data_IF_157822218406
#
_entry.id   IF_157822218406
#
_cell.length_a   1.000
_cell.length_b   1.000
_cell.length_c   1.000
_cell.angle_alpha   90.00
_cell.angle_beta   90.00
_cell.angle_gamma   90.00
#
_symmetry.space_group_name_H-M   'P 1'
#
loop_
_entity.id
_entity.type
_entity.pdbx_description
1 polymer ?
#
# COMPACT_ATOMS: atom_id res chain seq x y z
N UNK A 1 -1.62 6.67 -15.75
CA UNK A 1 -3.12 6.37 -15.54
C UNK A 1 -2.55 5.70 -14.10
N UNK A 2 -3.66 5.48 -13.41
CA UNK A 2 -3.52 4.70 -12.64
C UNK A 2 -3.44 2.33 -12.90
N UNK A 3 -2.47 2.10 -12.00
CA UNK A 3 -3.07 0.25 -12.11
C UNK A 3 -4.38 -0.24 -12.60
N UNK A 4 -5.15 0.59 -11.20
CA UNK A 4 -6.86 -0.31 -11.70
C UNK A 4 -7.39 0.32 -12.61
N UNK A 5 -7.33 1.37 -13.58
CA UNK A 5 -7.83 2.50 -14.32
C UNK A 5 -6.88 1.45 -15.82
N UNK A 6 -5.98 0.74 -15.90
CA UNK A 6 -5.56 -0.17 -16.59
C UNK A 6 -6.17 -1.44 -16.87
N UNK A 7 -6.72 -1.80 -15.52
CA UNK A 7 -7.15 -3.05 -15.64
C UNK A 7 -8.27 -2.90 -16.29
N UNK A 8 -9.34 -1.89 -16.22
CA UNK A 8 -10.51 -0.89 -16.87
C UNK A 8 -10.38 -0.78 -18.18
N UNK A 9 -9.14 -0.99 -18.47
CA UNK A 9 -8.52 -0.82 -20.08
C UNK A 9 -8.41 -2.05 -20.72
N UNK A 10 -7.88 -2.67 -19.76
CA UNK A 10 -7.39 -4.26 -20.33
C UNK A 10 -8.28 -5.22 -20.21
N UNK A 11 -9.32 -5.09 -19.06
CA UNK A 11 -10.23 -6.39 -19.36
C UNK A 11 -12.00 -5.28 -19.40
N UNK A 12 -12.96 -6.69 -20.05
CA UNK A 12 -14.04 -6.46 -20.28
C UNK A 12 -14.68 -6.81 -19.21
N UNK A 13 -15.52 -6.41 -18.79
CA UNK A 13 -17.25 -6.43 -18.08
C UNK A 13 -17.91 -7.86 -18.31
N UNK A 14 -17.79 -7.99 -20.03
CA UNK A 14 -18.83 -9.27 -20.83
C UNK A 14 -17.92 -10.00 -21.25
N UNK A 15 -18.29 -11.79 -21.24
CA UNK A 15 -17.10 -12.34 -22.17
C UNK A 15 -17.11 -12.24 -23.60
N UNK A 16 -18.34 -11.19 -23.99
CA UNK A 16 -18.20 -10.83 -25.57
C UNK A 16 -18.76 -8.88 -25.23
N UNK A 17 -17.66 -8.14 -25.09
CA UNK A 17 -18.04 -7.22 -25.38
C UNK A 17 -18.24 -6.78 -26.90
N UNK A 18 -19.02 -5.82 -26.77
CA UNK A 18 -18.92 -4.86 -28.32
C UNK A 18 -17.40 -4.89 -28.80
N UNK A 19 -17.20 -5.01 -30.03
CA UNK A 19 -15.68 -4.63 -30.35
C UNK A 19 -15.54 -2.84 -30.52
N UNK A 20 -13.92 -2.85 -30.11
CA UNK A 20 -13.86 -1.32 -30.06
C UNK A 20 -13.98 -0.86 -31.03
N UNK A 21 -14.55 0.76 -30.92
CA UNK A 21 -14.25 1.56 -31.66
C UNK A 21 -12.84 1.09 -32.60
N UNK A 22 -12.75 1.15 -34.18
CA UNK A 22 -11.60 0.79 -35.21
C UNK A 22 -10.63 2.18 -34.36
N UNK A 23 -9.57 1.59 -34.12
CA UNK A 23 -8.76 2.49 -34.13
C UNK A 23 -8.28 3.63 -34.88
N UNK A 24 -7.98 5.17 -34.69
CA UNK A 24 -7.83 5.93 -35.42
C UNK A 24 -6.74 5.19 -36.01
N UNK A 25 -7.02 5.85 -37.36
CA UNK A 25 -6.22 6.01 -38.49
C UNK A 25 -4.29 6.28 -38.05
N UNK A 26 -3.46 5.79 -37.73
CA UNK A 26 -2.05 6.28 -37.65
C UNK A 26 -2.01 7.57 -38.25
N UNK A 27 -2.22 8.93 -37.04
CA UNK A 27 -1.74 9.89 -37.89
C UNK A 27 -0.48 9.75 -38.02
N UNK A 28 0.74 9.94 -38.91
CA UNK A 28 1.64 9.37 -38.77
C UNK A 28 2.50 9.34 -37.82
N UNK A 29 2.92 7.41 -37.65
CA UNK A 29 3.53 7.29 -36.63
C UNK A 29 4.82 7.70 -36.37
N UNK A 30 4.64 8.70 -35.58
CA UNK A 30 6.32 10.22 -35.69
C UNK A 30 7.39 9.32 -36.44
N UNK A 31 7.77 9.99 -37.35
CA UNK A 31 8.96 9.56 -38.43
C UNK A 31 9.72 9.15 -37.13
N UNK A 32 10.40 8.18 -37.67
CA UNK A 32 12.02 7.69 -36.66
C UNK A 32 12.74 8.80 -36.88
N UNK A 33 12.90 9.79 -36.03
CA UNK A 33 13.83 10.65 -36.11
C UNK A 33 15.02 10.20 -36.05
N UNK A 34 16.02 11.03 -36.92
CA UNK A 34 17.34 10.61 -36.68
C UNK A 34 17.66 10.58 -35.81
N UNK A 35 18.81 9.22 -35.42
CA UNK A 35 19.00 8.58 -34.10
C UNK A 35 19.70 9.87 -33.46
N UNK A 36 20.37 11.34 -33.99
CA UNK A 36 20.72 12.12 -33.29
C UNK A 36 19.79 13.24 -32.87
N UNK A 37 19.29 13.51 -33.46
CA UNK A 37 18.04 14.35 -33.18
C UNK A 37 16.93 13.54 -32.21
N UNK A 38 16.61 12.54 -32.03
CA UNK A 38 15.67 11.80 -30.98
C UNK A 38 16.92 11.64 -29.91
N UNK A 39 18.03 11.84 -29.75
CA UNK A 39 19.25 11.67 -28.50
C UNK A 39 18.44 13.09 -28.13
N UNK A 40 19.04 14.70 -29.18
CA UNK A 40 18.83 15.67 -28.32
C UNK A 40 18.12 16.16 -27.66
N UNK A 41 16.75 15.60 -28.72
CA UNK A 41 15.33 16.06 -28.34
C UNK A 41 14.88 15.18 -26.78
N UNK A 42 15.33 14.24 -27.03
CA UNK A 42 15.12 13.45 -25.69
C UNK A 42 15.61 13.83 -24.45
N UNK A 43 16.98 14.65 -24.45
CA UNK A 43 17.64 15.24 -23.68
C UNK A 43 17.26 16.78 -23.36
N UNK A 44 16.98 17.39 -24.68
CA UNK A 44 16.24 18.69 -24.03
C UNK A 44 14.73 18.42 -23.49
N UNK A 45 13.72 17.40 -23.78
CA UNK A 45 12.75 16.81 -23.69
C UNK A 45 12.79 16.12 -21.78
N UNK A 46 13.79 15.83 -21.78
CA UNK A 46 14.14 15.60 -20.08
C UNK A 46 14.76 16.48 -19.86
N UNK A 47 15.06 17.77 -20.01
CA UNK A 47 15.69 18.79 -19.38
C UNK A 47 14.70 20.08 -18.96
N UNK A 48 13.47 19.92 -19.86
CA UNK A 48 12.26 20.06 -20.10
C UNK A 48 11.07 19.88 -19.29
N UNK A 49 11.22 18.36 -18.77
CA UNK A 49 10.45 17.23 -17.73
C UNK A 49 11.20 18.12 -16.35
N UNK A 50 12.72 18.13 -16.58
CA UNK A 50 13.25 18.19 -15.52
C UNK A 50 13.10 19.88 -14.82
N UNK A 51 13.00 20.69 -15.72
CA UNK A 51 12.46 21.94 -15.32
C UNK A 51 11.01 22.29 -14.67
N UNK A 52 10.17 21.34 -15.28
CA UNK A 52 8.54 21.53 -15.07
C UNK A 52 8.12 20.55 -13.94
N UNK A 53 9.58 19.76 -13.38
CA UNK A 53 9.11 19.19 -12.40
C UNK A 53 10.07 20.03 -10.68
N UNK A 54 10.74 20.65 -11.33
CA UNK A 54 11.84 21.58 -10.21
C UNK A 54 10.66 22.95 -10.00
N UNK A 55 9.61 23.39 -10.82
CA UNK A 55 8.21 24.22 -10.75
C UNK A 55 7.50 23.46 -9.62
N UNK A 56 7.38 22.08 -10.05
CA UNK A 56 6.23 21.55 -9.19
C UNK A 56 6.70 21.08 -7.71
N UNK A 57 7.97 21.32 -7.49
CA UNK A 57 8.83 20.99 -6.45
C UNK A 57 8.64 22.36 -5.80
N UNK A 58 8.80 23.18 -5.80
CA UNK A 58 8.86 24.72 -5.75
C UNK A 58 7.57 25.03 -5.32
N UNK A 59 7.13 24.87 -5.54
CA UNK A 59 5.11 24.57 -5.59
C UNK A 59 4.35 24.43 -4.49
N UNK A 60 5.22 22.48 -4.50
CA UNK A 60 5.06 22.10 -3.12
C UNK A 60 5.60 22.71 -1.92
N UNK A 61 6.70 23.31 -2.31
CA UNK A 61 7.47 24.06 -1.18
C UNK A 61 6.94 25.57 -0.59
N UNK A 62 6.36 25.53 -1.81
CA UNK A 62 5.65 27.29 -1.51
C UNK A 62 4.08 26.72 -0.80
N UNK A 63 4.01 25.68 -1.28
CA UNK A 63 2.97 25.44 -0.26
C UNK A 63 2.69 25.05 1.13
N UNK A 64 3.61 24.23 1.37
CA UNK A 64 4.63 24.07 2.35
C UNK A 64 4.37 25.16 3.37
N UNK A 65 5.20 26.53 3.19
CA UNK A 65 5.76 27.56 3.90
C UNK A 65 4.75 28.47 4.03
N UNK A 66 4.10 28.26 3.11
CA UNK A 66 2.02 28.96 2.75
C UNK A 66 1.62 28.38 3.73
N UNK A 67 1.20 27.16 3.97
CA UNK A 67 0.68 26.46 4.75
C UNK A 67 1.40 26.59 6.60
N UNK A 68 2.81 26.55 6.26
CA UNK A 68 3.03 27.10 7.63
C UNK A 68 2.83 28.64 8.48
N UNK A 69 2.59 29.32 7.56
CA UNK A 69 2.37 30.64 7.71
C UNK A 69 0.46 31.18 7.81
N UNK A 70 -0.08 30.17 7.77
CA UNK A 70 -1.89 29.91 7.52
C UNK A 70 -1.73 29.70 9.23
N UNK A 71 -2.89 31.05 9.89
CA UNK A 71 -3.39 30.50 10.85
C UNK A 71 -4.71 29.24 11.18
N UNK A 72 -5.03 28.71 10.25
CA UNK A 72 -6.35 27.98 10.10
C UNK A 72 -5.29 26.62 10.37
N UNK A 73 -4.12 26.49 9.21
CA UNK A 73 -2.78 25.48 9.94
C UNK A 73 -2.61 25.15 11.16
N UNK A 74 -2.11 26.05 11.66
CA UNK A 74 -1.89 26.18 13.05
C UNK A 74 -2.68 25.13 14.17
N UNK A 75 -3.86 25.18 14.20
CA UNK A 75 -4.39 24.23 14.52
C UNK A 75 -4.41 22.68 14.47
N UNK A 76 -3.66 22.44 13.51
CA UNK A 76 -3.40 21.38 13.11
C UNK A 76 -1.78 20.80 13.27
N UNK A 77 -1.64 21.51 13.71
CA UNK A 77 0.14 21.53 13.79
C UNK A 77 0.79 19.98 15.02
N UNK A 78 -0.40 19.58 15.85
CA UNK A 78 -0.22 19.16 16.87
C UNK A 78 0.05 17.66 16.21
N UNK A 79 -1.41 17.43 15.35
CA UNK A 79 -1.28 16.08 14.55
C UNK A 79 -0.39 16.30 13.96
N UNK A 80 0.49 17.22 13.05
CA UNK A 80 1.45 16.92 12.28
C UNK A 80 2.72 16.18 12.92
N UNK A 81 2.91 17.06 14.57
CA UNK A 81 3.53 16.86 15.47
C UNK A 81 3.53 15.21 16.04
N UNK A 82 2.71 14.46 15.53
CA UNK A 82 2.85 13.08 16.13
C UNK A 82 3.05 12.66 14.82
N UNK A 83 3.52 12.61 13.68
CA UNK A 83 3.60 11.75 12.50
C UNK A 83 5.13 11.88 12.08
N UNK A 84 5.94 13.03 12.38
CA UNK A 84 7.35 13.40 12.02
C UNK A 84 8.34 12.34 12.93
N UNK A 85 7.93 12.21 14.39
CA UNK A 85 9.21 11.28 15.00
C UNK A 85 8.79 9.78 14.69
N UNK A 86 7.33 9.50 14.37
CA UNK A 86 7.46 8.15 13.52
C UNK A 86 8.10 7.81 12.10
N UNK A 87 8.40 8.67 11.55
CA UNK A 87 9.49 8.33 10.25
C UNK A 87 10.89 9.00 10.24
N UNK A 88 10.93 9.35 11.31
CA UNK A 88 12.69 10.16 11.83
C UNK A 88 13.27 8.84 12.98
N UNK A 89 12.53 8.29 13.07
CA UNK A 89 12.93 7.48 14.15
C UNK A 89 12.93 6.14 13.03
N UNK A 90 14.18 5.11 12.98
CA UNK A 90 14.26 3.94 12.82
C UNK A 90 13.19 2.67 13.46
N UNK A 91 12.77 2.25 12.64
CA UNK A 91 11.69 0.79 13.10
C UNK A 91 12.38 0.27 13.66
N UNK A 92 11.70 -0.60 14.73
CA UNK A 92 12.36 -1.77 15.80
C UNK A 92 12.39 -3.02 14.53
N UNK A 93 13.82 -3.51 14.42
CA UNK A 93 13.84 -4.99 13.57
C UNK A 93 12.58 -6.00 14.04
N UNK A 94 12.50 -6.74 12.82
CA UNK A 94 11.51 -7.51 12.70
C UNK A 94 12.49 -9.02 12.28
N UNK A 95 12.03 -10.12 12.27
CA UNK A 95 12.59 -11.03 12.00
C UNK A 95 12.87 -11.05 10.89
N UNK A 96 12.28 -10.63 9.43
CA UNK A 96 12.25 -10.17 8.47
C UNK A 96 12.41 -9.22 7.95
N UNK A 97 13.42 -8.34 8.87
CA UNK A 97 13.76 -7.04 8.69
C UNK A 97 15.65 -7.43 8.45
N UNK A 98 16.09 -6.97 7.30
CA UNK A 98 17.41 -7.57 6.74
C UNK A 98 18.08 -7.29 5.35
N UNK A 99 19.11 -7.78 5.31
CA UNK A 99 19.66 -7.59 4.10
C UNK A 99 18.67 -8.19 3.14
N UNK A 100 18.70 -7.88 1.73
CA UNK A 100 18.01 -8.31 0.61
C UNK A 100 18.62 -8.71 -0.26
N UNK A 101 18.68 -10.40 -0.44
CA UNK A 101 19.45 -10.49 -1.62
C UNK A 101 19.14 -10.37 -3.32
N UNK A 102 17.66 -9.81 -3.68
CA UNK A 102 17.29 -9.65 -4.81
C UNK A 102 16.37 -10.73 -5.23
N UNK A 103 16.68 -12.17 -4.51
CA UNK A 103 15.74 -13.18 -5.11
C UNK A 103 14.17 -13.12 -4.24
N UNK A 104 13.50 -13.09 -4.61
CA UNK A 104 12.29 -13.38 -4.74
C UNK A 104 11.35 -14.18 -4.30
N UNK A 105 10.90 -14.72 -3.27
CA UNK A 105 9.61 -15.78 -2.58
C UNK A 105 8.36 -15.06 -2.91
N UNK A 106 7.41 -16.35 -3.05
CA UNK A 106 6.27 -15.69 -3.58
C UNK A 106 5.20 -16.14 -2.53
N UNK A 107 3.93 -15.96 -1.76
CA UNK A 107 2.95 -16.97 -1.32
C UNK A 107 1.43 -15.81 -1.54
N UNK A 108 0.76 -16.38 -1.62
CA UNK A 108 -0.84 -15.73 -1.27
C UNK A 108 -1.80 -16.89 -0.83
N UNK A 109 -2.80 -15.76 -0.44
CA UNK A 109 -4.18 -15.92 0.37
C UNK A 109 -5.30 -15.47 0.21
N UNK A 110 -6.51 -16.35 -0.01
CA UNK A 110 -7.82 -16.02 -0.13
C UNK A 110 -8.78 -16.11 0.48
N UNK A 111 -9.66 -14.58 1.01
CA UNK A 111 -10.46 -14.45 2.23
C UNK A 111 -11.37 -14.18 1.23
N UNK A 112 -12.81 -14.36 2.10
CA UNK A 112 -13.97 -13.95 1.10
C UNK A 112 -14.18 -12.39 2.20
N UNK A 113 -14.65 -12.13 1.15
CA UNK A 113 -14.51 -10.01 0.97
C UNK A 113 -16.09 -10.25 1.46
N UNK A 114 -17.19 -10.84 1.98
CA UNK A 114 -18.16 -11.14 2.76
C UNK A 114 -17.85 -11.04 4.34
N UNK A 115 -17.21 -12.22 4.31
CA UNK A 115 -16.37 -12.16 5.72
C UNK A 115 -15.66 -11.08 6.75
N UNK A 116 -15.10 -10.47 5.74
CA UNK A 116 -14.37 -9.09 6.29
C UNK A 116 -15.21 -8.15 6.15
N UNK A 117 -16.14 -7.93 5.14
CA UNK A 117 -17.25 -7.19 5.74
C UNK A 117 -18.29 -7.30 7.08
N UNK A 118 -18.25 -8.27 6.84
CA UNK A 118 -19.19 -9.20 8.44
C UNK A 118 -18.43 -8.40 10.00
N UNK A 119 -17.16 -8.72 9.53
CA UNK A 119 -16.18 -8.30 10.60
C UNK A 119 -15.70 -7.07 10.95
N UNK A 120 -15.27 -5.97 10.00
CA UNK A 120 -15.79 -4.56 10.22
C UNK A 120 -17.08 -4.28 10.42
N UNK A 121 -18.33 -4.53 10.50
CA UNK A 121 -19.80 -4.78 10.50
C UNK A 121 -20.06 -4.47 12.17
N UNK A 122 -19.69 -6.08 12.87
CA UNK A 122 -19.84 -6.30 14.16
C UNK A 122 -18.39 -5.78 14.66
N UNK A 123 -17.30 -5.53 14.30
CA UNK A 123 -16.31 -4.65 15.34
C UNK A 123 -16.55 -3.07 15.56
N UNK A 124 -16.90 -2.72 14.33
CA UNK A 124 -17.09 -1.14 13.86
C UNK A 124 -15.85 0.04 13.24
N UNK A 125 -15.56 -0.79 11.80
CA UNK A 125 -14.45 -0.25 11.50
C UNK A 125 -14.43 -0.34 9.89
N UNK A 126 -13.25 -0.03 8.76
CA UNK A 126 -13.50 -0.53 7.66
C UNK A 126 -12.40 -1.90 7.35
N UNK A 127 -12.83 -2.38 6.01
CA UNK A 127 -11.86 -3.22 5.66
C UNK A 127 -10.56 -3.21 5.55
N UNK A 128 -10.27 -1.92 5.63
CA UNK A 128 -8.46 -1.55 5.53
C UNK A 128 -8.22 -2.05 6.99
N UNK A 129 -9.08 -1.97 8.44
CA UNK A 129 -8.57 -2.13 9.75
C UNK A 129 -8.86 -3.89 10.11
N UNK A 130 -9.68 -4.41 9.43
CA UNK A 130 -9.63 -5.81 9.37
C UNK A 130 -8.19 -6.37 8.79
N UNK A 131 -7.74 -5.87 7.39
CA UNK A 131 -6.31 -6.28 6.84
C UNK A 131 -5.56 -5.54 7.68
N UNK A 132 -5.19 -4.73 8.13
CA UNK A 132 -4.48 -4.04 9.23
C UNK A 132 -3.95 -5.10 10.47
N UNK A 133 -5.00 -5.56 11.11
CA UNK A 133 -5.13 -6.38 11.92
C UNK A 133 -4.38 -7.61 12.36
N UNK A 134 -5.36 -8.40 11.04
CA UNK A 134 -5.09 -9.84 10.36
C UNK A 134 -3.29 -9.52 10.17
N UNK A 135 -2.65 -9.02 9.53
CA UNK A 135 -1.82 -8.49 9.53
C UNK A 135 -0.53 -8.41 10.60
N UNK A 136 -1.10 -7.55 11.37
CA UNK A 136 -0.43 -7.28 12.68
C UNK A 136 -0.31 -8.40 13.63
N UNK A 137 -1.21 -9.16 13.48
CA UNK A 137 -1.65 -10.56 14.20
C UNK A 137 -0.55 -11.43 13.90
N UNK A 138 -0.39 -11.73 12.34
CA UNK A 138 0.94 -12.18 11.71
C UNK A 138 2.12 -12.49 11.92
N UNK A 139 2.13 -11.24 12.45
CA UNK A 139 3.58 -10.24 12.34
C UNK A 139 3.68 -10.85 13.73
N UNK A 140 3.08 -10.15 15.25
CA UNK A 140 3.08 -11.15 16.05
C UNK A 140 3.35 -12.31 16.68
N UNK A 141 2.64 -13.51 15.69
CA UNK A 141 2.92 -14.51 15.78
C UNK A 141 3.78 -15.52 15.07
N UNK A 142 4.66 -14.83 13.78
CA UNK A 142 5.07 -15.10 13.29
C UNK A 142 6.82 -14.85 14.03
N UNK A 143 6.81 -13.48 14.37
CA UNK A 143 7.87 -12.73 15.25
C UNK A 143 8.25 -13.81 16.15
N UNK A 144 6.92 -14.06 17.06
CA UNK A 144 7.29 -15.27 18.47
C UNK A 144 7.88 -16.26 17.63
N UNK A 145 7.12 -16.73 16.93
CA UNK A 145 7.79 -18.62 16.27
C UNK A 145 9.43 -18.63 16.19
N UNK A 146 9.92 -17.09 15.58
CA UNK A 146 11.14 -16.66 16.03
C UNK A 146 12.02 -16.30 16.81
N UNK A 147 11.60 -16.45 18.22
CA UNK A 147 12.32 -16.06 19.01
C UNK A 147 12.37 -14.76 19.67
N UNK A 148 11.44 -13.80 19.26
CA UNK A 148 11.84 -12.74 19.49
C UNK A 148 10.61 -12.40 20.09
N UNK A 149 11.12 -11.90 21.83
CA UNK A 149 9.84 -11.59 22.75
C UNK A 149 9.60 -9.89 21.75
N UNK A 150 7.92 -9.85 22.16
CA UNK A 150 7.21 -9.02 21.23
C UNK A 150 6.73 -7.80 22.40
N UNK A 151 7.01 -8.46 23.51
CA UNK A 151 6.95 -7.07 24.78
C UNK A 151 6.86 -5.66 24.29
N UNK A 152 6.52 -4.55 24.24
CA UNK A 152 6.54 -3.48 24.08
C UNK A 152 7.31 -3.13 22.50
N UNK A 153 6.64 -4.30 21.74
CA UNK A 153 7.57 -4.08 20.33
C UNK A 153 6.20 -3.54 19.17
N UNK A 154 6.34 -2.80 18.64
CA UNK A 154 5.33 -2.72 17.10
C UNK A 154 5.76 -3.28 16.37
N UNK A 155 4.97 -3.24 14.92
CA UNK A 155 4.62 -2.97 13.54
C UNK A 155 4.70 -1.90 13.31
N UNK A 156 5.62 -1.24 12.33
CA UNK A 156 5.52 -0.05 11.54
C UNK A 156 4.79 -0.55 9.88
N UNK A 157 3.89 -0.55 9.58
CA UNK A 157 3.21 -0.89 8.26
C UNK A 157 3.58 0.76 7.76
N UNK A 158 3.95 0.16 6.14
CA UNK A 158 3.81 1.27 5.28
C UNK A 158 2.53 1.57 4.15
N UNK A 159 1.49 2.48 4.71
CA UNK A 159 0.45 2.18 3.99
C UNK A 159 0.10 3.71 2.87
N UNK A 160 -0.23 2.72 1.64
CA UNK A 160 -0.36 3.93 0.70
C UNK A 160 -1.23 4.14 1.21
N UNK A 161 -2.09 5.84 0.68
CA UNK A 161 -3.03 6.20 0.64
C UNK A 161 -3.31 7.07 -0.69
N UNK A 162 -4.57 7.08 -1.11
CA UNK A 162 -4.61 8.00 -2.56
C UNK A 162 -5.38 9.31 -2.17
N UNK A 163 -4.54 10.44 -2.67
CA UNK A 163 -4.81 11.86 -2.47
C UNK A 163 -5.85 12.11 -3.25
N UNK A 164 -6.14 11.52 -4.26
CA UNK A 164 -7.10 12.14 -5.54
C UNK A 164 -8.56 12.63 -4.90
N UNK A 165 -8.42 13.65 -4.82
CA UNK A 165 -9.20 15.10 -4.69
C UNK A 165 -10.78 14.15 -5.74
N UNK A 166 -12.11 14.55 -5.24
CA UNK A 166 -13.29 13.55 -6.32
C UNK A 166 -13.40 14.51 -7.39
N UNK A 167 -12.76 16.18 -7.36
CA UNK A 167 -13.23 17.26 -8.28
C UNK A 167 -11.86 17.23 -9.39
N UNK A 168 -10.80 16.49 -9.68
CA UNK A 168 -9.82 16.65 -10.92
C UNK A 168 -9.92 15.20 -11.38
N UNK A 169 -10.84 14.82 -12.59
CA UNK A 169 -11.01 14.40 -13.56
C UNK A 169 -9.70 14.90 -14.28
N UNK A 170 -8.69 14.38 -14.16
CA UNK A 170 -7.68 15.07 -15.20
C UNK A 170 -6.26 14.71 -15.57
N UNK A 171 -5.96 15.28 -13.98
CA UNK A 171 -4.61 14.94 -13.45
C UNK A 171 -3.54 13.75 -13.90
N UNK A 172 -2.43 13.84 -14.71
CA UNK A 172 -1.74 12.54 -14.51
C UNK A 172 -1.03 12.26 -14.15
N UNK A 173 -0.65 11.58 -12.91
CA UNK A 173 0.17 11.35 -11.81
C UNK A 173 -0.39 10.42 -10.63
N UNK A 174 0.53 9.35 -10.28
CA UNK A 174 0.10 8.37 -9.05
C UNK A 174 0.41 9.12 -7.95
N UNK A 175 -0.56 10.19 -7.64
CA UNK A 175 -0.04 10.90 -6.12
C UNK A 175 -0.15 10.12 -5.21
N UNK A 176 0.38 9.20 -4.51
CA UNK A 176 0.32 8.13 -3.31
C UNK A 176 1.09 8.72 -2.38
N UNK A 177 0.23 9.30 -0.88
CA UNK A 177 0.68 9.63 0.27
C UNK A 177 1.06 8.44 1.06
N UNK A 178 2.38 8.34 1.87
CA UNK A 178 2.92 7.51 2.45
C UNK A 178 2.18 7.37 3.90
N UNK A 179 1.40 6.17 4.60
CA UNK A 179 1.59 6.62 6.34
C UNK A 179 1.69 5.25 6.73
N UNK A 180 2.61 5.46 8.02
CA UNK A 180 3.24 5.15 8.69
C UNK A 180 1.94 4.55 10.17
N UNK A 181 1.71 3.39 10.04
CA UNK A 181 0.99 2.66 10.85
C UNK A 181 1.50 1.86 11.82
N UNK A 182 1.70 2.25 13.02
CA UNK A 182 2.27 1.59 14.48
C UNK A 182 1.26 0.77 14.87
N UNK A 183 1.48 -0.33 15.17
CA UNK A 183 0.59 -1.21 16.30
C UNK A 183 1.32 -2.13 17.05
N UNK A 184 0.57 -2.53 18.08
CA UNK A 184 1.69 -2.87 19.17
C UNK A 184 1.46 -4.66 18.93
N UNK A 185 2.95 -4.78 18.89
CA UNK A 185 2.69 -6.63 18.43
C UNK A 185 2.39 -7.81 19.81
N UNK A 186 1.84 -6.57 21.23
CA UNK A 186 1.80 -7.93 22.25
C UNK A 186 0.47 -7.26 23.09
N UNK A 187 -0.62 -6.82 22.04
CA UNK A 187 -1.58 -6.93 22.32
C UNK A 187 -2.62 -8.49 22.18
N UNK A 188 -2.74 -8.98 23.30
CA UNK A 188 -2.80 -10.69 23.12
C UNK A 188 -4.87 -10.65 22.38
N UNK A 189 -5.37 -9.82 22.81
CA UNK A 189 -6.83 -9.89 22.26
C UNK A 189 -7.54 -9.40 21.00
N UNK A 190 -7.57 -10.11 20.64
CA UNK A 190 -8.04 -9.47 18.90
C UNK A 190 -9.09 -8.27 18.75
N UNK A 191 -9.96 -8.19 19.72
CA UNK A 191 -11.15 -7.05 19.68
C UNK A 191 -9.90 -6.20 19.87
N UNK A 192 -9.18 -6.11 21.17
CA UNK A 192 -8.39 -5.05 21.29
C UNK A 192 -7.42 -4.15 20.27
N UNK A 193 -7.13 -5.57 19.80
CA UNK A 193 -6.12 -5.64 18.38
C UNK A 193 -6.72 -4.39 17.57
N UNK A 194 -7.68 -4.81 17.19
CA UNK A 194 -8.74 -4.12 16.37
C UNK A 194 -8.84 -2.95 16.37
N UNK A 195 -9.75 -2.76 17.91
CA UNK A 195 -10.39 -1.16 18.32
C UNK A 195 -8.84 -0.39 18.01
N UNK A 196 -7.84 -0.59 18.76
CA UNK A 196 -6.11 0.06 18.41
C UNK A 196 -5.73 0.31 17.05
N UNK A 197 -6.36 -0.84 15.93
CA UNK A 197 -6.26 -0.20 14.43
C UNK A 197 -7.35 0.85 13.91
N UNK A 198 -8.27 0.74 14.64
CA UNK A 198 -9.17 1.44 14.29
C UNK A 198 -9.32 2.79 14.59
N UNK A 199 -8.53 3.09 15.98
CA UNK A 199 -8.66 4.11 16.83
C UNK A 199 -7.23 5.05 15.36
N UNK A 200 -6.15 4.56 15.29
CA UNK A 200 -5.14 4.73 14.49
C UNK A 200 -5.44 4.76 13.33
N UNK A 201 -6.30 4.24 12.62
CA UNK A 201 -6.43 4.85 11.33
C UNK A 201 -7.58 5.94 10.93
N UNK A 202 -8.51 6.01 12.03
CA UNK A 202 -9.16 7.38 12.16
C UNK A 202 -8.66 8.49 12.68
N UNK A 203 -7.78 8.75 13.06
CA UNK A 203 -6.88 9.33 14.15
C UNK A 203 -6.19 10.11 12.15
N UNK A 204 -5.79 9.23 11.47
CA UNK A 204 -5.28 9.58 10.06
C UNK A 204 -5.90 9.90 9.68
N UNK A 205 -6.97 9.42 9.39
CA UNK A 205 -8.19 9.93 8.15
C UNK A 205 -8.53 11.47 8.28
N UNK A 206 -8.67 11.49 9.98
CA UNK A 206 -9.30 12.85 10.24
C UNK A 206 -8.25 14.03 10.14
N UNK A 207 -6.58 13.68 10.22
CA UNK A 207 -5.88 14.48 9.80
C UNK A 207 -5.49 14.37 8.09
N UNK A 208 -6.49 14.49 7.60
CA UNK A 208 -6.35 15.30 5.99
C UNK A 208 -5.27 16.04 5.64
N UNK A 209 -4.32 16.64 6.78
CA UNK A 209 -3.59 17.74 6.84
C UNK A 209 -2.01 17.17 6.20
N UNK A 210 -1.68 15.27 6.55
CA UNK A 210 -0.74 14.82 6.34
C UNK A 210 -0.19 14.97 4.51
N UNK A 211 -1.30 15.46 3.63
CA UNK A 211 -0.75 15.20 2.47
C UNK A 211 0.63 15.84 1.28
N UNK A 212 1.24 16.45 2.61
CA UNK A 212 2.69 16.79 2.10
C UNK A 212 3.66 16.19 2.63
N UNK A 213 3.67 15.06 3.66
CA UNK A 213 4.65 14.73 4.67
C UNK A 213 5.93 13.61 3.89
N UNK A 214 5.81 12.86 3.12
CA UNK A 214 6.35 11.88 2.71
C UNK A 214 6.12 11.78 1.19
N UNK A 215 6.31 12.24 -0.09
CA UNK A 215 6.39 12.33 -1.41
C UNK A 215 7.82 11.59 -1.56
N UNK A 216 8.11 10.33 -0.87
CA UNK A 216 9.34 9.43 -1.18
C UNK A 216 9.29 8.97 -2.05
N UNK A 217 7.97 8.59 -2.73
CA UNK A 217 7.83 7.83 -3.77
C UNK A 217 7.30 8.94 -4.54
N UNK A 218 7.30 10.19 -4.64
CA UNK A 218 7.24 11.11 -5.68
C UNK A 218 8.54 11.88 -6.23
N UNK A 219 9.42 12.10 -4.86
CA UNK A 219 10.68 12.64 -4.94
C UNK A 219 11.81 11.66 -5.47
N UNK A 220 11.50 9.96 -5.12
CA UNK A 220 12.43 8.96 -6.20
C UNK A 220 11.88 8.53 -7.39
N UNK A 221 10.30 8.88 -7.80
CA UNK A 221 9.84 9.07 -9.04
C UNK A 221 10.40 10.02 -10.57
N UNK A 222 10.44 11.12 -9.17
CA UNK A 222 11.32 12.53 -10.20
C UNK A 222 13.24 12.48 -9.86
N UNK A 223 13.71 12.04 -9.70
CA UNK A 223 14.93 11.18 -9.93
C UNK A 223 15.51 10.95 -11.13
N UNK A 224 16.22 10.99 -12.26
CA UNK A 224 16.90 10.41 -13.45
C UNK A 224 16.85 8.74 -12.63
N UNK A 225 17.05 7.96 -13.58
CA UNK A 225 16.25 6.66 -13.63
C UNK A 225 18.22 6.19 -13.46
N UNK A 226 19.78 6.64 -13.69
CA UNK A 226 20.81 6.05 -13.14
C UNK A 226 21.15 6.71 -11.83
N UNK A 227 20.14 7.65 -11.52
CA UNK A 227 20.86 8.01 -9.78
C UNK A 227 19.34 7.29 -9.05
N UNK A 228 18.30 6.84 -9.60
CA UNK A 228 17.61 5.98 -8.89
C UNK A 228 18.41 4.77 -8.59
N UNK A 229 19.47 4.06 -9.66
CA UNK A 229 19.66 3.11 -9.07
C UNK A 229 20.99 3.29 -8.53
N UNK A 230 21.91 4.47 -8.15
CA UNK A 230 22.45 4.54 -7.62
C UNK A 230 22.13 4.71 -6.06
N UNK A 231 21.33 5.38 -5.89
CA UNK A 231 20.33 5.36 -4.74
C UNK A 231 19.75 4.13 -4.51
N UNK A 232 19.32 3.27 -5.13
CA UNK A 232 18.91 1.93 -5.22
C UNK A 232 20.36 1.00 -4.71
N UNK A 233 21.18 1.64 -5.04
CA UNK A 233 22.69 1.23 -5.03
C UNK A 233 23.23 1.40 -3.22
N UNK A 234 22.95 2.08 -3.43
CA UNK A 234 23.74 2.96 -1.53
C UNK A 234 22.18 3.03 -0.84
N UNK A 235 21.15 2.80 -0.50
CA UNK A 235 19.98 2.91 0.18
C UNK A 235 20.03 1.65 0.98
N UNK A 236 21.21 0.98 0.99
CA UNK A 236 21.72 0.52 2.35
C UNK A 236 21.46 1.10 3.85
N UNK A 237 20.21 2.06 3.84
CA UNK A 237 19.74 2.28 4.88
C UNK A 237 19.71 1.24 5.78
N UNK A 238 20.76 1.97 7.00
CA UNK A 238 21.26 0.48 8.01
C UNK A 238 19.66 0.26 8.87
N UNK A 239 18.72 0.95 8.65
CA UNK A 239 17.57 0.63 9.23
C UNK A 239 16.39 1.40 8.19
N UNK A 240 15.33 1.09 7.95
CA UNK A 240 14.51 1.31 6.97
C UNK A 240 13.28 1.59 8.02
N UNK A 241 12.77 2.70 7.47
CA UNK A 241 11.80 3.70 8.29
C UNK A 241 10.31 3.15 8.69
N UNK A 242 9.96 1.73 8.15
CA UNK A 242 9.07 0.39 8.27
C UNK A 242 9.54 -0.55 8.18
N UNK A 243 8.59 -1.60 8.79
CA UNK A 243 9.29 -2.87 8.46
C UNK A 243 8.43 -3.39 7.60
N UNK A 244 7.36 -3.52 7.12
CA UNK A 244 6.36 -3.98 6.20
C UNK A 244 5.90 -2.86 5.27
N UNK A 245 5.71 -3.55 4.18
CA UNK A 245 4.54 -3.03 3.10
C UNK A 245 3.34 -3.24 3.49
N UNK A 246 2.30 -2.65 3.26
CA UNK A 246 0.85 -3.29 3.25
C UNK A 246 0.28 -1.99 2.44
N UNK A 247 -0.04 -2.80 1.40
CA UNK A 247 -1.05 -1.79 0.23
C UNK A 247 -2.18 -2.64 0.17
N UNK A 248 -3.59 -1.91 -0.21
CA UNK A 248 -4.69 -2.61 0.03
C UNK A 248 -5.44 -1.77 -1.29
N UNK A 249 -5.78 -1.89 -2.46
CA UNK A 249 -6.43 -1.65 -3.47
C UNK A 249 -7.60 -2.31 -3.58
N UNK A 250 -8.93 -1.35 -3.87
CA UNK A 250 -10.06 -1.87 -3.91
C UNK A 250 -10.28 -2.10 -5.16
N UNK A 251 -10.64 -3.50 -5.69
CA UNK A 251 -10.74 -3.80 -7.17
C UNK A 251 -12.36 -4.24 -7.41
N UNK A 252 -13.12 -4.50 -8.78
CA UNK A 252 -14.48 -4.63 -9.13
C UNK A 252 -14.66 -5.72 -8.70
N UNK A 253 -15.69 -5.51 -7.71
CA UNK A 253 -16.57 -7.18 -7.29
C UNK A 253 -17.92 -7.49 -8.10
N UNK A 254 -17.67 -7.11 -9.67
CA UNK A 254 -17.68 -8.25 -10.75
C UNK A 254 -16.85 -8.84 -11.57
N UNK A 255 -17.26 -10.06 -12.16
CA UNK A 255 -16.07 -10.73 -12.35
C UNK A 255 -15.76 -9.72 -13.87
N UNK A 256 -14.69 -10.22 -13.94
CA UNK A 256 -14.05 -9.30 -15.13
C UNK A 256 -13.26 -10.84 -16.41
N UNK A 257 -13.43 -9.80 -17.80
CA UNK A 257 -12.65 -10.86 -18.79
C UNK A 257 -11.93 -10.38 -18.98
N UNK A 258 -11.22 -11.32 -20.01
CA UNK A 258 -9.80 -10.86 -21.30
C UNK A 258 -10.04 -12.17 -22.28
N UNK A 259 -10.38 -10.87 -23.61
CA UNK A 259 -10.28 -12.15 -24.71
C UNK A 259 -11.28 -12.90 -24.66
N UNK A 260 -12.55 -12.76 -23.88
CA UNK A 260 -13.75 -13.42 -23.78
C UNK A 260 -13.54 -14.59 -22.44
N UNK A 261 -12.55 -14.65 -21.57
CA UNK A 261 -11.96 -15.58 -20.82
C UNK A 261 -12.08 -14.82 -19.42
N UNK A 262 -12.66 -15.58 -18.18
CA UNK A 262 -13.19 -15.27 -17.20
C UNK A 262 -11.99 -15.10 -16.60
N UNK A 263 -11.43 -13.96 -15.83
CA UNK A 263 -10.50 -13.38 -14.57
C UNK A 263 -10.77 -14.40 -13.33
N UNK A 264 -10.34 -15.55 -13.16
CA UNK A 264 -11.02 -16.24 -12.08
C UNK A 264 -9.77 -15.87 -10.86
N UNK A 265 -8.93 -15.14 -10.61
CA UNK A 265 -8.53 -14.64 -9.62
C UNK A 265 -7.59 -14.11 -9.74
N UNK A 266 -6.54 -13.37 -8.95
CA UNK A 266 -5.94 -11.61 -8.92
C UNK A 266 -5.25 -12.07 -7.80
N UNK A 267 -3.61 -11.94 -7.61
CA UNK A 267 -2.54 -11.83 -6.69
C UNK A 267 -2.37 -11.07 -6.92
N UNK A 268 -1.85 -9.44 -6.55
CA UNK A 268 -0.97 -8.57 -6.48
C UNK A 268 0.16 -8.96 -5.84
N UNK A 269 0.90 -8.23 -6.85
CA UNK A 269 2.57 -7.82 -6.62
C UNK A 269 3.11 -6.86 -5.85
N UNK A 270 3.82 -6.55 -4.48
CA UNK A 270 4.34 -5.47 -4.33
C UNK A 270 5.79 -5.86 -4.05
N UNK A 271 6.45 -5.12 -4.99
CA UNK A 271 8.30 -4.68 -4.67
C UNK A 271 8.65 -4.90 -2.76
N UNK A 272 9.79 -6.04 -2.57
CA UNK A 272 10.41 -6.09 -1.08
C UNK A 272 11.59 -5.58 -1.56
N UNK A 273 12.39 -5.26 -0.62
CA UNK A 273 14.19 -4.48 -0.74
C UNK A 273 14.34 -3.92 0.74
N UNK A 274 15.88 -2.96 0.39
CA UNK A 274 16.16 -1.89 0.98
C UNK A 274 15.76 -2.14 2.44
N UNK A 275 15.95 -3.32 3.51
CA UNK A 275 15.72 -4.08 4.83
C UNK A 275 14.35 -4.44 4.79
N UNK A 276 13.84 -4.25 3.66
CA UNK A 276 12.02 -4.59 4.16
C UNK A 276 11.80 -6.17 3.33
N UNK A 277 12.16 -7.07 3.98
CA UNK A 277 11.75 -8.74 3.68
C UNK A 277 10.82 -8.96 3.14
N UNK A 278 9.68 -8.57 3.96
CA UNK A 278 8.23 -8.67 3.66
C UNK A 278 7.51 -8.09 3.21
N UNK A 279 6.53 -8.00 2.29
CA UNK A 279 5.74 -6.97 2.15
C UNK A 279 4.18 -7.94 1.50
N UNK A 280 3.11 -6.83 2.02
CA UNK A 280 1.73 -7.41 1.34
C UNK A 280 0.83 -6.59 0.08
N UNK A 281 0.31 -6.97 -0.27
CA UNK A 281 -0.60 -6.42 -1.47
C UNK A 281 -1.84 -7.35 -1.36
N UNK A 282 -3.17 -6.29 -1.18
CA UNK A 282 -4.53 -6.63 -0.83
C UNK A 282 -4.85 -6.21 -2.13
N UNK A 283 -6.04 -7.28 -3.02
CA UNK A 283 -7.02 -6.58 -4.43
C UNK A 283 -8.23 -7.54 -4.35
N UNK A 284 -9.38 -7.00 -3.87
CA UNK A 284 -10.40 -6.92 -4.14
C UNK A 284 -11.16 -7.18 -5.20
N UNK A 285 -11.35 -8.58 -5.31
CA UNK A 285 -12.23 -8.83 -7.04
C UNK A 285 -12.87 -9.72 -6.72
N UNK A 286 -14.36 -9.99 -7.55
CA UNK A 286 -15.40 -10.10 -7.68
C UNK A 286 -15.70 -11.33 -6.36
N UNK A 287 -15.79 -10.71 -5.03
CA UNK A 287 -16.27 -11.11 -3.88
C UNK A 287 -15.34 -11.81 -2.79
N UNK A 288 -13.99 -11.76 -3.44
CA UNK A 288 -12.95 -12.39 -2.72
C UNK A 288 -11.90 -10.96 -2.55
N UNK A 289 -11.33 -11.56 -0.96
CA UNK A 289 -10.11 -10.78 -1.17
C UNK A 289 -8.44 -11.59 -1.23
N UNK A 290 -7.91 -10.81 -2.03
CA UNK A 290 -6.54 -11.50 -2.48
C UNK A 290 -5.45 -10.84 -1.99
N UNK A 291 -4.75 -12.12 -1.01
CA UNK A 291 -3.32 -11.13 -0.35
C UNK A 291 -2.34 -11.75 -1.38
N UNK A 292 -1.26 -10.99 -2.00
CA UNK A 292 -0.35 -11.36 -2.20
C UNK A 292 1.00 -11.00 -1.15
N UNK A 293 1.89 -11.80 -1.08
CA UNK A 293 3.48 -11.90 0.10
C UNK A 293 3.87 -11.87 -0.96
N UNK A 294 4.95 -10.95 -0.83
CA UNK A 294 6.02 -10.85 -1.42
C UNK A 294 7.70 -11.14 -0.40
N UNK A 295 8.61 -11.83 -0.52
CA UNK A 295 9.48 -12.14 0.19
C UNK A 295 11.06 -11.72 0.09
N UNK A 296 11.93 -11.63 0.34
CA UNK A 296 13.52 -11.65 -0.15
C UNK A 296 13.95 -12.85 0.59
N UNK A 297 14.40 -13.76 -0.17
CA UNK A 297 14.49 -15.03 0.19
C UNK A 297 16.13 -14.73 1.03
N UNK A 298 16.79 -14.32 1.23
CA UNK A 298 17.29 -13.90 2.51
C UNK A 298 17.08 -13.20 3.51
N UNK A 299 16.57 -12.44 3.38
CA UNK A 299 16.15 -11.55 4.31
C UNK A 299 14.65 -12.39 5.63
N UNK A 300 13.91 -13.37 4.42
CA UNK A 300 12.78 -13.70 5.18
C UNK A 300 12.32 -15.23 3.78
N UNK A 301 13.09 -16.45 4.22
CA UNK A 301 13.52 -17.68 3.59
C UNK A 301 11.56 -18.46 3.47
N UNK A 302 11.07 -18.08 4.72
CA UNK A 302 9.75 -18.91 4.64
C UNK A 302 8.62 -18.18 4.46
N UNK A 303 8.29 -17.60 3.79
CA UNK A 303 6.75 -16.82 3.75
C UNK A 303 5.86 -17.77 3.35
N UNK A 304 6.18 -18.89 3.03
CA UNK A 304 4.66 -20.11 3.29
C UNK A 304 4.55 -20.34 4.51
N UNK A 305 5.02 -19.94 5.60
CA UNK A 305 5.13 -20.28 7.32
C UNK A 305 4.08 -18.87 7.49
N UNK A 306 4.73 -17.63 7.04
CA UNK A 306 4.28 -16.46 7.19
C UNK A 306 2.31 -16.12 6.80
N UNK A 307 2.24 -17.22 5.67
CA UNK A 307 1.01 -17.64 4.99
C UNK A 307 0.30 -18.20 5.63
N UNK A 308 0.52 -19.21 6.26
CA UNK A 308 -0.26 -19.88 6.95
C UNK A 308 -0.80 -19.45 8.55
N UNK A 309 0.14 -18.78 9.15
CA UNK A 309 -0.22 -17.59 10.34
C UNK A 309 -1.23 -16.65 9.61
N UNK A 310 -1.30 -16.00 8.54
CA UNK A 310 -2.06 -15.22 8.06
C UNK A 310 -3.33 -15.90 7.94
N UNK A 311 -3.43 -16.98 7.78
CA UNK A 311 -4.48 -17.47 7.13
C UNK A 311 -5.43 -17.95 8.64
N UNK A 312 -4.25 -18.89 9.92
CA UNK A 312 -4.69 -18.45 11.07
C UNK A 312 -5.32 -17.53 11.91
N UNK A 313 -4.51 -16.57 11.78
CA UNK A 313 -4.81 -14.79 12.38
C UNK A 313 -6.68 -14.51 11.57
N UNK A 314 -6.76 -15.10 10.30
CA UNK A 314 -8.05 -14.08 9.67
C UNK A 314 -9.15 -15.38 10.12
N UNK A 315 -8.97 -16.62 10.50
CA UNK A 315 -9.93 -17.39 10.95
C UNK A 315 -10.22 -17.33 12.15
N UNK A 316 -9.50 -16.85 13.40
CA UNK A 316 -9.26 -16.80 14.43
C UNK A 316 -10.37 -15.29 15.20
N UNK A 317 -10.05 -14.24 14.12
CA UNK A 317 -10.70 -13.05 13.98
C UNK A 317 -11.83 -12.88 13.48
N UNK A 318 -12.16 -14.10 12.53
CA UNK A 318 -13.86 -14.74 12.01
C UNK A 318 -14.50 -15.41 13.11
N UNK A 319 -13.81 -15.96 13.80
CA UNK A 319 -14.17 -16.95 15.25
C UNK A 319 -14.67 -16.00 15.90
N UNK A 320 -14.34 -15.29 16.45
CA UNK A 320 -14.49 -13.99 17.27
C UNK A 320 -15.57 -13.44 17.28
N UNK A 321 -15.71 -12.92 16.00
CA UNK A 321 -16.99 -12.33 15.53
C UNK A 321 -18.29 -13.23 15.16
N UNK A 322 -18.17 -14.38 15.33
CA UNK A 322 -18.93 -15.59 15.36
C UNK A 322 -19.29 -16.00 16.94
N UNK A 323 -18.79 -15.74 17.86
CA UNK A 323 -19.08 -15.90 18.93
C UNK A 323 -19.53 -14.48 19.75
N UNK A 324 -19.15 -13.26 19.63
CA UNK A 324 -19.83 -12.18 19.89
C UNK A 324 -21.53 -11.92 19.16
N UNK A 325 -21.52 -12.35 18.33
CA UNK A 325 -22.78 -12.35 17.46
C UNK A 325 -23.87 -13.62 18.07
N UNK A 326 -23.21 -14.74 18.28
CA UNK A 326 -23.82 -15.74 18.96
C UNK A 326 -24.10 -15.27 20.86
N UNK A 327 -23.17 -14.31 21.42
CA UNK A 327 -23.84 -14.07 22.59
C UNK A 327 -24.75 -12.84 22.72
N UNK A 328 -24.60 -12.20 21.68
CA UNK A 328 -25.80 -10.73 20.97
C UNK A 328 -27.24 -11.60 21.08
N UNK A 329 -27.31 -12.86 20.30
CA UNK A 329 -28.82 -13.50 19.82
C UNK A 329 -29.28 -14.20 21.01
N UNK A 330 -27.93 -14.64 22.00
CA UNK A 330 -28.69 -15.39 23.60
C UNK A 330 -29.06 -13.91 24.29
N UNK A 331 -28.66 -13.09 24.71
CA UNK A 331 -28.89 -11.71 25.07
C UNK A 331 -29.95 -11.21 24.72
N UNK A 332 -30.56 -11.24 23.85
CA UNK A 332 -31.51 -10.80 23.03
C UNK A 332 -33.15 -11.56 23.40
N UNK A 333 -32.89 -12.72 23.96
CA UNK A 333 -33.78 -13.81 24.22
C UNK A 333 -34.39 -14.03 25.43
#
# INVERSE_FOLDING_TARGET
ISGVDLIKILFDISPDPASPPPKPKDELRPQKLDPTRQFFDSLLGSMEEGMNRLLEVQAGMMYLTSSLTDPKTAQNLPHIAGVLPAVSTPAPLLPFNGECSGTRKLAWSEFSFTDARLIKNVLGGSVNDVVLTVLSEAVSRYAKEHGLDVKERIVRFMVPVSLRQKEKRGAMGNIISILPVEIPLDIKDLQQRFEHVNQKTALMKETKLAAGLLTVGAMYSMMPAPLQSVIGQLADLPFPPFNMVATNVPGPQIPLYLVGKKMLKHYPYVPVGYGLGLGCAIFSYNQDLYFGLSSDAKAMSDVDKFKEILDESFADLKSLVADLEAKANTAGA
#
